data_IF_650430779485
#
_entry.id   IF_650430779485
#
_cell.length_a   1.000
_cell.length_b   1.000
_cell.length_c   1.000
_cell.angle_alpha   90.00
_cell.angle_beta   90.00
_cell.angle_gamma   90.00
#
_symmetry.space_group_name_H-M   'P 1'
#
loop_
_entity.id
_entity.type
_entity.pdbx_description
1 polymer ?
#
# COMPACT_ATOMS: atom_id res chain seq x y z
N UNK A 1 -9.91 -6.39 -1.28
CA UNK A 1 -8.98 -5.54 -2.42
C UNK A 1 -9.05 -4.12 -1.84
N UNK A 2 -8.18 -2.99 -2.48
CA UNK A 2 -7.72 -2.07 -1.37
C UNK A 2 -8.28 -0.46 -2.70
N UNK A 3 -9.16 -0.13 -2.13
CA UNK A 3 -9.70 1.03 -4.04
C UNK A 3 -9.53 2.57 -2.95
N UNK A 4 -8.99 3.50 -3.90
CA UNK A 4 -9.74 4.95 -3.70
C UNK A 4 -10.89 4.93 -4.39
N UNK A 5 -11.64 5.88 -3.23
CA UNK A 5 -13.17 6.26 -3.76
C UNK A 5 -13.06 7.20 -4.84
N UNK A 6 -11.90 7.86 -5.24
CA UNK A 6 -11.45 8.60 -6.38
C UNK A 6 -11.08 8.12 -7.34
N UNK A 7 -11.24 6.56 -7.49
CA UNK A 7 -10.59 6.33 -8.64
C UNK A 7 -9.39 6.48 -8.97
N UNK A 8 -8.46 7.28 -8.51
CA UNK A 8 -7.28 7.25 -8.79
C UNK A 8 -6.22 6.24 -8.34
N UNK A 9 -4.83 6.46 -8.66
CA UNK A 9 -3.89 5.29 -8.01
C UNK A 9 -3.60 5.48 -6.74
N UNK A 10 -3.32 4.23 -6.04
CA UNK A 10 -2.79 4.56 -5.25
C UNK A 10 -1.39 4.51 -4.51
N UNK A 11 -0.53 6.35 -4.33
CA UNK A 11 0.23 5.95 -4.30
C UNK A 11 1.12 5.71 -3.34
N UNK A 12 1.58 4.39 -3.36
CA UNK A 12 2.40 3.73 -1.51
C UNK A 12 3.70 4.04 -1.78
N UNK A 13 4.10 4.50 -0.28
CA UNK A 13 5.50 4.95 -0.33
C UNK A 13 6.39 4.09 -0.20
N UNK A 14 7.35 4.07 -0.78
CA UNK A 14 8.71 3.01 -0.68
C UNK A 14 10.13 3.05 -0.50
N UNK A 15 11.02 2.41 -0.06
CA UNK A 15 12.23 2.83 0.05
C UNK A 15 13.36 2.22 -0.84
N UNK A 16 14.37 2.12 -1.74
CA UNK A 16 15.16 1.12 -2.43
C UNK A 16 16.36 1.33 -2.15
N UNK A 17 17.30 0.38 -2.60
CA UNK A 17 18.47 0.81 -2.35
C UNK A 17 19.09 -0.70 -3.66
N UNK A 18 20.59 -0.17 -3.81
CA UNK A 18 21.47 -1.45 -4.56
C UNK A 18 22.51 -1.95 -3.57
N UNK A 19 22.28 -3.26 -3.49
CA UNK A 19 23.42 -4.01 -2.58
C UNK A 19 24.21 -4.45 -3.70
N UNK A 20 25.81 -4.41 -3.14
CA UNK A 20 26.72 -4.89 -3.56
C UNK A 20 27.14 -6.57 -3.17
N UNK A 21 26.85 -7.53 -3.72
CA UNK A 21 27.33 -8.97 -3.04
C UNK A 21 28.58 -9.12 -3.42
N UNK A 22 29.75 -10.30 -2.26
CA UNK A 22 30.61 -10.34 -2.14
C UNK A 22 31.14 -10.87 -3.80
N UNK A 23 30.33 -11.70 -4.42
CA UNK A 23 30.55 -12.07 -5.65
C UNK A 23 31.19 -10.98 -6.47
N UNK A 24 30.67 -9.73 -6.48
CA UNK A 24 30.58 -8.41 -7.25
C UNK A 24 29.33 -7.91 -8.17
N UNK A 25 28.56 -8.91 -7.89
CA UNK A 25 27.04 -9.02 -8.31
C UNK A 25 26.15 -7.83 -7.68
N UNK A 26 25.79 -6.77 -8.51
CA UNK A 26 24.54 -5.86 -8.02
C UNK A 26 22.52 -5.86 -7.89
N UNK A 27 22.47 -6.24 -6.28
CA UNK A 27 21.12 -6.74 -6.37
C UNK A 27 19.88 -5.38 -5.77
N UNK A 28 19.28 -4.92 -6.91
CA UNK A 28 18.13 -3.67 -6.00
C UNK A 28 17.20 -4.82 -5.13
N UNK A 29 16.97 -4.14 -4.02
CA UNK A 29 15.94 -4.55 -2.87
C UNK A 29 15.09 -2.85 -3.11
N UNK A 30 13.78 -3.19 -2.57
CA UNK A 30 12.82 -2.53 -2.22
C UNK A 30 11.90 -2.80 -1.15
N UNK A 31 11.42 -1.88 -0.51
CA UNK A 31 10.32 -1.82 0.80
C UNK A 31 9.62 -0.87 0.97
N UNK A 32 8.39 -1.40 1.22
CA UNK A 32 7.13 -0.79 1.23
C UNK A 32 7.01 -0.14 2.68
N UNK A 33 7.01 0.98 3.23
CA UNK A 33 6.79 1.73 4.34
C UNK A 33 5.64 1.20 4.60
N UNK A 34 5.75 0.97 6.10
CA UNK A 34 3.79 0.59 6.50
C UNK A 34 3.76 1.23 7.97
N UNK A 35 2.46 1.25 8.49
CA UNK A 35 2.07 1.90 9.47
C UNK A 35 1.26 1.56 10.34
N UNK A 36 1.08 1.96 11.73
CA UNK A 36 -0.48 1.49 12.62
C UNK A 36 -1.62 1.82 11.34
N UNK A 37 -2.13 0.74 11.16
CA UNK A 37 -3.71 0.59 10.05
C UNK A 37 -4.52 2.07 11.24
N UNK A 38 -5.35 2.80 10.23
CA UNK A 38 -6.18 3.53 11.14
C UNK A 38 -7.95 3.36 10.04
N UNK A 39 -9.00 3.96 10.60
CA UNK A 39 -10.29 3.69 10.06
C UNK A 39 -11.04 2.16 9.74
N UNK A 40 -11.40 2.16 8.53
CA UNK A 40 -11.88 0.63 8.65
C UNK A 40 -11.03 -0.55 8.23
N UNK A 41 -9.45 0.21 7.57
CA UNK A 41 -8.64 -0.57 7.22
C UNK A 41 -7.89 -1.39 8.34
N UNK A 42 -7.98 -0.81 9.69
CA UNK A 42 -8.17 -1.95 11.35
C UNK A 42 -8.27 -2.41 11.47
N UNK A 43 -9.97 -2.86 10.98
CA UNK A 43 -10.42 -4.16 10.79
C UNK A 43 -10.15 -5.16 10.20
N UNK A 44 -9.42 -5.13 9.12
CA UNK A 44 -9.10 -5.90 8.27
C UNK A 44 -7.27 -6.29 8.54
N UNK A 45 -6.18 -5.30 8.86
CA UNK A 45 -5.13 -5.85 9.31
C UNK A 45 -4.53 -4.28 10.38
N UNK A 46 -3.60 -4.71 11.32
CA UNK A 46 -2.83 -3.72 12.45
C UNK A 46 -1.64 -3.00 11.42
N UNK A 47 -1.25 -3.53 10.31
CA UNK A 47 -0.68 -2.46 9.60
C UNK A 47 -1.46 -2.12 8.62
N UNK A 48 -0.69 -0.70 8.07
CA UNK A 48 -0.97 -0.48 6.60
C UNK A 48 -0.03 -0.21 6.04
N UNK A 49 -0.11 0.53 4.07
CA UNK A 49 1.18 1.14 3.71
C UNK A 49 0.82 2.45 3.78
N UNK A 50 2.30 3.33 3.66
CA UNK A 50 1.69 4.73 3.90
C UNK A 50 1.76 5.00 2.88
N UNK A 51 0.75 5.86 2.26
CA UNK A 51 0.38 6.91 2.03
C UNK A 51 0.86 7.89 1.01
N UNK A 52 1.25 8.10 0.06
CA UNK A 52 2.46 9.38 -0.20
C UNK A 52 1.11 10.86 -0.80
N UNK A 53 0.43 11.33 -0.34
CA UNK A 53 -0.01 12.34 -1.27
C UNK A 53 0.82 13.15 -2.23
N UNK A 54 0.28 13.68 -3.36
CA UNK A 54 0.63 13.77 -5.07
C UNK A 54 1.62 15.25 -4.45
N UNK A 55 1.64 16.31 -3.59
CA UNK A 55 2.05 17.13 -3.38
C UNK A 55 3.61 17.21 -2.77
N UNK A 56 3.69 15.66 -2.23
CA UNK A 56 4.98 15.37 -1.76
C UNK A 56 6.03 14.86 -2.79
N UNK A 57 5.39 14.24 -3.84
CA UNK A 57 5.75 13.19 -4.62
C UNK A 57 7.38 13.72 -5.25
N UNK A 58 7.46 14.50 -5.52
CA UNK A 58 8.80 15.38 -6.05
C UNK A 58 9.79 15.35 -4.69
N UNK A 59 9.42 16.19 -3.38
CA UNK A 59 10.26 15.82 -2.51
C UNK A 59 10.84 14.37 -1.92
N UNK A 60 9.52 13.46 -2.01
CA UNK A 60 9.67 11.97 -1.45
C UNK A 60 10.88 11.19 -3.01
N UNK A 61 10.42 12.04 -4.26
CA UNK A 61 11.29 11.14 -5.16
C UNK A 61 13.00 11.62 -5.75
N UNK A 62 12.69 12.65 -5.14
CA UNK A 62 14.64 13.30 -5.02
C UNK A 62 15.39 12.74 -4.28
N UNK A 63 16.20 11.88 -5.40
CA UNK A 63 17.53 11.39 -4.50
C UNK A 63 18.51 12.18 -4.02
N UNK A 64 18.66 13.37 -4.24
CA UNK A 64 19.31 14.49 -3.33
C UNK A 64 19.18 14.95 -2.36
N UNK A 65 17.57 14.94 -2.28
CA UNK A 65 17.25 14.95 -0.59
C UNK A 65 17.48 13.87 0.57
N UNK A 66 18.12 15.11 1.48
CA UNK A 66 18.78 13.77 2.20
C UNK A 66 18.45 14.46 3.80
N UNK A 67 17.35 15.22 3.84
CA UNK A 67 16.97 15.58 5.19
C UNK A 67 16.24 14.94 5.30
N UNK A 68 16.33 14.04 6.77
CA UNK A 68 15.44 12.74 7.35
C UNK A 68 14.42 13.39 8.32
N UNK A 69 14.95 14.63 8.87
CA UNK A 69 13.23 15.16 9.28
C UNK A 69 11.70 15.58 8.11
N UNK A 70 12.51 15.92 7.44
CA UNK A 70 11.09 16.28 6.80
C UNK A 70 11.00 14.57 5.48
N UNK A 71 11.54 14.32 5.43
CA UNK A 71 11.35 12.84 4.98
C UNK A 71 10.10 11.67 6.19
N UNK A 72 10.38 11.90 7.19
CA UNK A 72 10.02 11.38 8.35
C UNK A 72 8.41 12.30 8.66
N UNK A 73 8.51 13.15 8.45
CA UNK A 73 7.51 14.44 8.57
C UNK A 73 6.38 14.15 7.04
N UNK A 74 6.71 13.67 6.21
CA UNK A 74 6.13 13.31 5.18
C UNK A 74 5.32 12.24 5.15
N UNK A 75 5.92 11.01 5.71
CA UNK A 75 5.50 9.85 5.93
C UNK A 75 4.11 9.74 7.67
N UNK A 76 4.55 11.04 8.34
CA UNK A 76 3.50 10.98 9.62
C UNK A 76 2.62 11.86 9.61
N UNK A 77 2.54 12.88 8.72
CA UNK A 77 1.45 13.65 8.27
C UNK A 77 0.21 12.97 7.78
N UNK A 78 -0.87 12.77 8.53
CA UNK A 78 -2.28 12.34 7.69
C UNK A 78 -2.29 12.58 6.33
N UNK A 79 -2.99 12.16 5.76
CA UNK A 79 -4.16 12.17 5.22
C UNK A 79 -4.37 11.37 3.81
N UNK A 80 -4.24 9.84 3.89
CA UNK A 80 -5.44 9.55 2.53
C UNK A 80 -6.16 8.50 2.67
N UNK A 81 -5.99 8.02 4.17
CA UNK A 81 -6.86 6.59 4.46
C UNK A 81 -8.44 7.46 4.82
N UNK A 82 -8.60 7.99 4.47
CA UNK A 82 -10.04 9.19 4.42
C UNK A 82 -10.53 8.83 2.74
N UNK A 83 -10.04 8.14 1.92
CA UNK A 83 -10.62 8.13 0.85
C UNK A 83 -10.09 6.46 0.59
N UNK A 84 -9.76 5.70 1.07
CA UNK A 84 -9.99 4.43 0.93
C UNK A 84 -11.21 3.64 1.23
N UNK A 85 -11.28 2.90 0.35
CA UNK A 85 -12.30 1.95 0.39
C UNK A 85 -11.70 0.50 0.29
N UNK A 86 -12.03 -0.24 1.66
CA UNK A 86 -11.96 -1.92 1.32
C UNK A 86 -13.28 -2.70 1.00
N UNK A 87 -12.91 -3.71 -0.51
CA UNK A 87 -13.65 -3.45 -0.98
C UNK A 87 -13.58 -5.30 -1.02
N UNK A 88 -14.38 -6.26 -0.98
CA UNK A 88 -14.30 -7.28 -0.69
C UNK A 88 -13.99 -8.26 -2.31
N UNK A 89 -13.21 -9.22 -2.23
CA UNK A 89 -12.62 -9.62 -3.99
C UNK A 89 -12.96 -11.08 -3.43
N UNK A 90 -13.16 -11.73 -4.50
CA UNK A 90 -13.07 -13.42 -4.41
C UNK A 90 -11.47 -13.58 -3.91
N UNK A 91 -11.47 -15.13 -3.40
CA UNK A 91 -10.19 -15.79 -3.13
C UNK A 91 -9.09 -15.88 -4.52
N UNK A 92 -9.79 -15.81 -5.83
CA UNK A 92 -9.06 -15.98 -6.45
C UNK A 92 -7.37 -15.56 -7.00
N UNK A 93 -8.52 -13.95 -6.16
CA UNK A 93 -7.23 -12.68 -6.39
C UNK A 93 -5.67 -13.44 -5.58
N UNK A 94 -5.48 -14.28 -4.68
CA UNK A 94 -4.27 -14.75 -4.07
C UNK A 94 -3.79 -16.18 -4.87
N UNK A 95 -4.00 -16.48 -5.98
CA UNK A 95 -3.56 -17.37 -7.13
C UNK A 95 -2.76 -16.71 -7.92
N UNK A 96 -1.36 -16.60 -7.72
CA UNK A 96 -0.75 -16.57 -8.92
C UNK A 96 -0.90 -16.75 -9.82
N UNK A 97 -1.45 -17.59 -11.05
CA UNK A 97 -1.54 -18.17 -12.04
C UNK A 97 -2.94 -17.25 -12.68
N UNK A 98 -3.64 -16.72 -11.63
CA UNK A 98 -4.74 -15.80 -11.87
C UNK A 98 -4.38 -14.58 -12.42
N UNK A 99 -4.79 -13.86 -13.46
CA UNK A 99 -4.55 -12.75 -14.04
C UNK A 99 -5.31 -11.85 -14.54
N UNK A 100 -5.72 -10.89 -14.16
CA UNK A 100 -6.55 -9.45 -15.08
C UNK A 100 -7.79 -9.06 -14.07
N UNK A 101 -8.55 -8.19 -15.06
CA UNK A 101 -9.13 -7.49 -14.46
C UNK A 101 -10.91 -7.54 -13.57
N UNK A 102 -10.91 -8.84 -13.71
CA UNK A 102 -11.87 -9.81 -13.44
C UNK A 102 -12.05 -9.86 -11.76
N UNK A 103 -10.45 -9.86 -11.17
CA UNK A 103 -9.81 -10.39 -9.93
C UNK A 103 -10.15 -9.21 -9.08
N UNK A 104 -10.44 -8.02 -9.15
CA UNK A 104 -11.38 -6.95 -9.18
C UNK A 104 -12.42 -6.66 -8.62
N UNK A 105 -12.95 -7.43 -9.18
CA UNK A 105 -14.85 -7.23 -8.99
C UNK A 105 -15.09 -7.96 -7.84
N UNK A 106 -16.24 -6.58 -7.45
CA UNK A 106 -16.52 -6.83 -5.85
C UNK A 106 -17.45 -8.26 -5.78
N UNK A 107 -17.24 -8.60 -4.39
CA UNK A 107 -18.21 -9.61 -4.49
C UNK A 107 -19.15 -9.74 -2.67
N UNK A 108 -20.12 -10.15 -2.61
CA UNK A 108 -21.37 -10.28 -1.72
C UNK A 108 -20.66 -11.18 -0.70
N UNK A 109 -20.48 -10.30 1.01
CA UNK A 109 -20.08 -11.65 1.74
C UNK A 109 -21.15 -12.12 2.70
N UNK A 110 -21.99 -13.10 2.15
CA UNK A 110 -22.89 -13.20 2.94
C UNK A 110 -22.33 -13.96 4.23
N UNK A 111 -22.27 -12.97 5.39
CA UNK A 111 -22.58 -13.93 6.62
C UNK A 111 -22.73 -15.55 6.78
N UNK A 112 -22.63 -15.97 7.24
CA UNK A 112 -22.96 -18.03 7.54
C UNK A 112 -24.36 -17.77 8.36
N UNK A 113 -24.88 -17.64 7.85
CA UNK A 113 -26.35 -18.16 8.76
C UNK A 113 -25.90 -18.71 10.19
N UNK A 114 -26.09 -18.07 11.09
CA UNK A 114 -25.98 -18.84 12.34
C UNK A 114 -26.78 -19.55 12.46
N UNK A 115 -26.99 -20.71 12.65
CA UNK A 115 -27.80 -22.11 13.05
C UNK A 115 -27.92 -22.03 14.31
N UNK A 116 -28.73 -21.57 14.68
CA UNK A 116 -29.62 -21.39 16.18
C UNK A 116 -30.80 -20.72 16.06
#
# INVERSE_FOLDING_TARGET
MLFRSDGKSLPIAGIWNTWRAPSGAFMQSASIITREAVGELATIHHRMPVMMPRDRWAAWLDVKNTNVRELINMMSTQDPAAHLHPVPVSDSVNKVANNGPQLAVPISITEPETLF
#
